data_IF_609439034294
#
_entry.id   IF_609439034294
#
_cell.length_a   1.000
_cell.length_b   1.000
_cell.length_c   1.000
_cell.angle_alpha   90.00
_cell.angle_beta   90.00
_cell.angle_gamma   90.00
#
_symmetry.space_group_name_H-M   'P 1'
#
loop_
_entity.id
_entity.type
_entity.pdbx_description
1 polymer ?
#
# COMPACT_ATOMS: atom_id res chain seq x y z
N UNK A 1 15.35 34.20 1.49
CA UNK A 1 15.34 33.07 0.76
C UNK A 1 14.81 32.23 1.59
N UNK A 2 14.13 31.49 1.97
CA UNK A 2 14.00 29.91 3.28
C UNK A 2 15.09 28.85 2.61
N UNK A 3 15.16 27.82 3.44
CA UNK A 3 16.06 27.42 3.33
C UNK A 3 15.18 26.26 2.62
N UNK A 4 13.89 25.65 2.35
CA UNK A 4 13.23 24.84 1.33
C UNK A 4 13.24 25.62 -0.03
N UNK A 5 13.41 26.89 -0.30
CA UNK A 5 13.72 27.39 -2.04
C UNK A 5 14.49 27.23 -2.19
N UNK A 6 16.11 26.99 -1.27
CA UNK A 6 17.58 27.25 -2.03
C UNK A 6 17.17 25.75 -2.12
N UNK A 7 17.00 24.89 -1.32
CA UNK A 7 16.88 23.51 -2.03
C UNK A 7 16.33 23.28 -2.83
N UNK A 8 15.08 23.45 -3.18
CA UNK A 8 14.54 23.26 -4.48
C UNK A 8 15.16 23.77 -5.58
N UNK A 9 15.55 24.87 -5.66
CA UNK A 9 16.57 25.80 -6.61
C UNK A 9 17.87 24.88 -6.60
N UNK A 10 18.17 24.32 -5.64
CA UNK A 10 19.51 23.38 -6.06
C UNK A 10 19.10 21.57 -6.84
N UNK A 11 18.75 21.11 -6.03
CA UNK A 11 18.33 20.07 -5.81
C UNK A 11 17.11 19.74 -7.11
N UNK A 12 16.12 20.48 -7.53
CA UNK A 12 15.59 20.39 -8.49
C UNK A 12 14.97 21.48 -9.92
N UNK A 13 16.35 22.13 -9.54
CA UNK A 13 16.24 23.48 -10.56
C UNK A 13 15.18 23.71 -12.11
N UNK A 14 15.53 22.17 -12.26
CA UNK A 14 13.68 22.00 -13.62
C UNK A 14 12.58 21.67 -13.10
N UNK A 15 12.40 21.85 -11.91
CA UNK A 15 11.12 21.80 -10.97
C UNK A 15 11.10 20.17 -11.10
N UNK A 16 9.82 19.18 -10.37
CA UNK A 16 9.67 17.90 -10.04
C UNK A 16 8.82 17.59 -10.87
N UNK A 17 8.97 16.25 -11.86
CA UNK A 17 8.05 15.64 -12.89
C UNK A 17 6.71 15.07 -12.06
N UNK A 18 5.53 15.41 -12.76
CA UNK A 18 4.36 14.77 -12.64
C UNK A 18 4.63 13.07 -12.73
N UNK A 19 3.97 12.02 -12.32
CA UNK A 19 4.24 10.38 -12.62
C UNK A 19 3.04 9.89 -11.42
N UNK A 20 2.25 9.16 -12.81
CA UNK A 20 1.01 8.60 -12.30
C UNK A 20 1.15 6.95 -11.44
N UNK A 21 0.46 6.55 -10.61
CA UNK A 21 0.70 5.42 -9.61
C UNK A 21 1.20 4.28 -10.56
N UNK A 22 0.90 3.96 -11.99
CA UNK A 22 0.85 3.30 -13.09
C UNK A 22 2.01 3.05 -13.23
N UNK A 23 2.86 4.50 -13.56
CA UNK A 23 4.20 4.44 -13.57
C UNK A 23 5.10 4.05 -12.95
N UNK A 24 4.98 4.02 -11.68
CA UNK A 24 5.79 4.05 -10.36
C UNK A 24 5.80 2.26 -9.89
N UNK A 25 4.70 2.29 -9.89
CA UNK A 25 3.83 0.82 -8.84
C UNK A 25 3.53 -0.19 -9.51
N UNK A 26 4.13 -1.52 -9.75
CA UNK A 26 3.14 -2.68 -9.60
C UNK A 26 2.09 -2.55 -9.03
N UNK A 27 1.06 -2.50 -9.56
CA UNK A 27 -0.52 -2.38 -8.86
C UNK A 27 -1.57 -3.56 -8.45
N UNK A 28 -1.28 -4.38 -7.71
CA UNK A 28 -2.17 -5.41 -7.44
C UNK A 28 -3.14 -5.98 -5.99
N UNK A 29 -4.50 -6.51 -6.29
CA UNK A 29 -4.90 -6.76 -4.71
C UNK A 29 -4.42 -7.74 -4.31
N UNK A 30 -4.79 -7.64 -3.02
CA UNK A 30 -4.12 -8.67 -1.86
C UNK A 30 -5.12 -9.98 -2.11
N UNK A 31 -5.02 -10.95 -1.32
CA UNK A 31 -5.40 -12.39 -1.91
C UNK A 31 -5.89 -13.34 -0.24
N UNK A 32 -6.66 -13.72 -0.10
CA UNK A 32 -7.25 -14.11 1.18
C UNK A 32 -7.47 -15.45 0.45
N UNK A 33 -6.88 -16.71 1.09
CA UNK A 33 -6.66 -18.39 0.77
C UNK A 33 -7.94 -18.32 1.63
N UNK A 34 -8.26 -19.67 1.17
CA UNK A 34 -9.53 -20.62 1.56
C UNK A 34 -9.56 -20.81 2.90
N UNK A 35 -10.25 -20.22 3.71
CA UNK A 35 -10.74 -20.44 5.29
C UNK A 35 -11.07 -21.56 5.27
N UNK A 36 -11.61 -22.15 4.48
CA UNK A 36 -12.00 -23.58 5.02
C UNK A 36 -10.82 -24.93 4.85
N UNK A 37 -9.73 -24.30 4.28
CA UNK A 37 -8.40 -25.22 4.30
C UNK A 37 -7.55 -24.52 5.37
N UNK A 38 -7.87 -25.57 6.60
CA UNK A 38 -6.52 -25.30 7.62
C UNK A 38 -5.32 -25.31 7.45
N UNK A 39 -4.63 -26.15 6.30
CA UNK A 39 -3.23 -26.10 6.08
C UNK A 39 -2.78 -24.58 5.66
N UNK A 40 -3.85 -23.85 4.90
CA UNK A 40 -3.38 -22.60 5.16
C UNK A 40 -3.08 -21.71 5.95
N UNK A 41 -3.30 -21.92 7.10
CA UNK A 41 -3.14 -21.22 8.74
C UNK A 41 -2.64 -21.65 9.68
N UNK A 42 -2.97 -23.31 9.77
CA UNK A 42 -2.14 -23.58 10.91
C UNK A 42 -0.53 -23.68 10.88
N UNK A 43 0.17 -23.32 11.59
CA UNK A 43 1.39 -23.04 11.90
C UNK A 43 1.78 -22.16 10.81
N UNK A 44 1.13 -21.29 10.63
CA UNK A 44 1.40 -20.11 9.52
C UNK A 44 2.89 -19.75 9.89
N UNK A 45 3.67 -18.91 8.57
CA UNK A 45 5.02 -18.43 9.06
C UNK A 45 5.07 -17.08 8.28
N UNK A 46 4.20 -16.89 7.14
CA UNK A 46 3.95 -15.65 6.36
C UNK A 46 3.32 -14.80 6.81
N UNK A 47 3.53 -13.37 7.25
CA UNK A 47 2.38 -12.35 7.73
C UNK A 47 1.16 -12.19 6.45
N UNK A 48 0.12 -12.08 6.89
CA UNK A 48 -1.07 -11.88 6.23
C UNK A 48 -2.23 -10.74 7.06
N UNK A 49 -1.61 -9.67 6.50
CA UNK A 49 -2.32 -8.64 6.69
C UNK A 49 -3.99 -8.01 6.46
N UNK A 50 -4.66 -7.82 7.46
CA UNK A 50 -5.96 -7.12 7.69
C UNK A 50 -6.08 -5.72 7.92
N UNK A 51 -7.41 -5.12 8.12
CA UNK A 51 -7.34 -4.26 8.51
C UNK A 51 -7.39 -4.09 10.50
N UNK A 52 -7.61 -5.14 10.59
CA UNK A 52 -7.32 -5.31 12.34
C UNK A 52 -5.50 -4.59 12.83
N UNK A 53 -4.98 -5.53 12.08
CA UNK A 53 -3.31 -5.44 11.53
C UNK A 53 -3.17 -3.79 11.84
N UNK A 54 -3.54 -3.03 10.70
CA UNK A 54 -2.92 -1.48 11.44
C UNK A 54 -4.06 -0.92 12.56
N UNK A 55 -5.40 -1.35 12.82
CA UNK A 55 -6.07 -0.63 14.06
C UNK A 55 -5.13 -0.90 15.11
N UNK A 56 -4.24 -2.03 15.17
CA UNK A 56 -3.86 -2.73 16.32
C UNK A 56 -2.39 -2.09 16.02
N UNK A 57 -1.59 -2.47 14.95
CA UNK A 57 -0.08 -2.22 15.29
C UNK A 57 0.18 -0.60 14.78
N UNK A 58 -0.51 0.21 14.37
CA UNK A 58 -0.07 1.36 13.46
C UNK A 58 -0.11 0.85 11.81
N UNK A 59 0.59 1.96 10.99
CA UNK A 59 0.87 1.79 9.41
C UNK A 59 2.35 1.97 9.28
N UNK A 60 3.00 0.75 10.31
CA UNK A 60 4.14 0.69 9.97
C UNK A 60 4.25 -1.56 10.27
N UNK A 61 3.95 -1.93 9.11
CA UNK A 61 4.02 -3.18 9.81
C UNK A 61 4.84 -4.13 9.67
N UNK A 62 5.19 -4.87 10.79
CA UNK A 62 6.18 -6.04 10.42
C UNK A 62 5.78 -7.65 10.49
N UNK A 63 4.37 -7.47 11.39
CA UNK A 63 3.96 -8.95 11.69
C UNK A 63 2.44 -8.69 11.92
N UNK A 64 1.84 -10.04 11.85
CA UNK A 64 0.27 -10.02 11.71
C UNK A 64 -0.55 -10.80 12.85
N UNK A 65 -1.38 -10.26 13.02
CA UNK A 65 -2.12 -11.08 14.21
C UNK A 65 -2.32 -12.48 13.64
N UNK A 66 -2.15 -12.51 12.09
CA UNK A 66 -2.97 -14.32 11.40
C UNK A 66 -1.68 -14.21 10.51
N UNK A 67 -1.04 -15.17 10.22
CA UNK A 67 -0.13 -15.89 9.02
C UNK A 67 -0.78 -17.12 8.51
N UNK A 68 -0.25 -16.81 7.40
CA UNK A 68 -0.88 -18.41 5.87
C UNK A 68 0.98 -18.93 5.78
N UNK A 69 0.72 -20.71 5.66
CA UNK A 69 1.76 -21.01 5.12
C UNK A 69 2.13 -21.33 3.73
N UNK A 70 3.40 -21.58 3.15
CA UNK A 70 3.40 -21.49 1.72
C UNK A 70 3.02 -22.01 0.91
N UNK A 71 1.79 -23.13 1.44
CA UNK A 71 0.72 -23.63 0.47
C UNK A 71 0.08 -22.62 0.33
N UNK A 72 -0.66 -21.54 0.65
CA UNK A 72 -1.81 -20.77 1.13
C UNK A 72 -1.70 -20.12 -0.45
N UNK A 73 -0.11 -20.04 -0.61
CA UNK A 73 0.42 -19.10 -1.95
C UNK A 73 -0.18 -19.67 -3.37
N UNK A 74 -0.77 -20.69 -3.17
CA UNK A 74 -0.87 -21.43 -4.93
C UNK A 74 0.08 -20.47 -5.87
N UNK A 75 1.45 -21.00 -6.04
CA UNK A 75 1.90 -19.67 -7.09
C UNK A 75 1.79 -18.59 -7.44
N UNK A 76 1.42 -17.71 -6.05
CA UNK A 76 1.48 -16.27 -6.34
C UNK A 76 2.72 -16.46 -5.69
N UNK A 77 3.15 -14.80 -6.10
CA UNK A 77 4.23 -14.10 -5.30
C UNK A 77 4.09 -13.23 -4.08
N UNK A 78 4.90 -13.29 -2.93
CA UNK A 78 4.85 -12.46 -1.79
C UNK A 78 4.73 -11.07 -2.47
N UNK A 79 3.89 -10.06 -1.71
CA UNK A 79 4.42 -8.51 -1.48
C UNK A 79 5.63 -8.46 -1.03
N UNK A 80 6.79 -8.05 -1.63
CA UNK A 80 7.78 -7.63 -0.81
C UNK A 80 7.20 -6.27 -0.13
N UNK A 81 9.15 -6.69 0.97
CA UNK A 81 8.75 -5.47 1.86
C UNK A 81 9.09 -4.36 1.28
N UNK A 82 8.58 -3.26 1.90
CA UNK A 82 8.74 -1.72 1.66
C UNK A 82 7.76 -1.38 0.02
N UNK A 83 6.69 -1.92 0.40
CA UNK A 83 5.38 -1.70 -0.09
C UNK A 83 4.17 -1.46 0.53
N UNK A 84 3.13 -0.39 -0.14
CA UNK A 84 2.48 -0.03 0.61
C UNK A 84 0.84 -1.01 0.52
N UNK A 85 0.11 -1.08 1.34
CA UNK A 85 -1.37 -1.93 1.34
C UNK A 85 -1.68 -0.50 1.46
N UNK A 86 -3.02 0.04 0.63
CA UNK A 86 -4.12 1.20 0.50
C UNK A 86 -5.42 0.26 0.54
N UNK A 87 -6.44 1.02 1.47
CA UNK A 87 -7.70 0.63 1.53
C UNK A 87 -8.47 1.47 0.35
N UNK A 88 -9.45 0.76 -0.51
CA UNK A 88 -10.01 1.61 -1.81
C UNK A 88 -11.38 1.53 -1.40
N UNK A 89 -11.98 0.72 -0.63
CA UNK A 89 -13.54 0.45 -0.24
C UNK A 89 -14.03 0.78 1.24
N UNK A 90 -14.26 -0.13 1.52
CA UNK A 90 -14.80 0.76 3.69
C UNK A 90 -14.27 1.74 4.12
N UNK A 91 -12.81 1.31 4.18
CA UNK A 91 -11.95 2.37 4.93
C UNK A 91 -11.00 3.38 3.79
N UNK A 92 -11.43 3.79 3.06
CA UNK A 92 -10.90 4.65 1.55
C UNK A 92 -9.72 5.35 2.50
N UNK A 93 -8.94 5.44 1.93
CA UNK A 93 -7.33 5.72 2.16
C UNK A 93 -6.71 5.73 3.78
N UNK A 94 -6.97 4.34 4.30
CA UNK A 94 -6.39 4.00 5.27
C UNK A 94 -5.34 3.11 4.41
N UNK A 95 -4.37 2.89 5.27
CA UNK A 95 -2.84 2.37 4.59
C UNK A 95 -2.09 1.98 5.43
N UNK A 96 -0.97 1.34 5.48
CA UNK A 96 0.14 0.71 5.77
C UNK A 96 1.34 0.45 5.15
N UNK A 97 2.57 0.96 5.33
CA UNK A 97 3.88 0.93 4.83
C UNK A 97 4.08 -1.07 5.20
N UNK A 98 4.56 -1.99 4.70
CA UNK A 98 5.13 -3.04 5.27
C UNK A 98 6.33 -3.12 4.86
N UNK A 99 7.36 -3.82 6.03
CA UNK A 99 8.27 -4.19 6.30
C UNK A 99 8.70 -5.15 6.67
N UNK A 100 8.17 -6.66 5.82
CA UNK A 100 8.15 -7.95 5.74
C UNK A 100 7.47 -8.05 4.39
N UNK A 101 8.08 -9.27 3.84
CA UNK A 101 7.44 -9.89 2.85
C UNK A 101 6.42 -10.59 3.21
N UNK A 102 5.19 -10.10 2.44
CA UNK A 102 4.05 -11.03 3.43
C UNK A 102 3.01 -10.61 2.03
N UNK A 103 1.76 -11.31 2.29
CA UNK A 103 -0.06 -10.95 1.65
C UNK A 103 -0.60 -10.09 2.61
N UNK A 104 -1.96 -9.75 2.39
CA UNK A 104 -2.69 -8.77 3.09
C UNK A 104 -4.40 -9.21 2.28
N UNK A 105 -5.59 -9.09 2.81
CA UNK A 105 -6.62 -9.64 2.34
C UNK A 105 -6.74 -8.69 0.96
N UNK A 106 -8.10 -9.24 0.11
CA UNK A 106 -8.06 -8.80 -0.98
C UNK A 106 -9.08 -7.80 -1.07
N UNK A 107 -9.47 -7.09 -0.20
CA UNK A 107 -9.76 -5.56 -0.19
C UNK A 107 -8.55 -4.54 -0.39
N UNK A 108 -7.40 -4.92 0.39
CA UNK A 108 -6.29 -3.90 -0.16
C UNK A 108 -5.95 -3.87 -1.65
N UNK A 109 -5.16 -2.88 -2.14
CA UNK A 109 -4.47 -2.65 -2.78
C UNK A 109 -3.08 -2.55 -2.36
N UNK A 110 -2.17 -3.33 -3.31
CA UNK A 110 -1.00 -3.08 -2.76
C UNK A 110 0.02 -2.36 -4.01
N UNK A 111 0.93 -1.24 -3.11
CA UNK A 111 1.46 -0.51 -4.53
C UNK A 111 2.97 -1.21 -4.03
N UNK A 112 3.57 -1.63 -4.90
CA UNK A 112 4.82 -2.16 -5.09
C UNK A 112 5.66 -1.45 -5.86
N UNK A 113 7.29 -1.19 -5.60
CA UNK A 113 8.11 0.07 -7.21
C UNK A 113 8.24 -1.14 -7.66
N UNK A 114 8.24 -0.54 -9.11
CA UNK A 114 8.77 -1.24 -10.23
C UNK A 114 10.12 -1.27 -10.60
N UNK A 115 10.10 -2.80 -10.50
CA UNK A 115 12.01 -2.75 -10.34
C UNK A 115 12.77 -2.08 -11.34
N UNK A 116 11.89 -1.90 -12.57
CA UNK A 116 12.25 -1.06 -13.47
C UNK A 116 12.12 0.33 -14.07
N UNK A 117 11.86 0.90 -11.87
CA UNK A 117 11.39 2.57 -12.11
C UNK A 117 12.65 3.21 -11.61
N UNK A 118 13.63 3.62 -12.63
CA UNK A 118 14.43 4.36 -12.07
C UNK A 118 14.60 5.86 -11.36
N UNK A 119 13.18 5.95 -11.08
CA UNK A 119 12.77 7.18 -10.19
C UNK A 119 13.62 6.97 -8.49
N UNK A 120 14.34 7.62 -8.07
CA UNK A 120 14.62 7.81 -6.90
C UNK A 120 13.49 7.94 -5.82
N UNK A 121 13.03 7.05 -5.69
CA UNK A 121 11.53 7.06 -4.85
C UNK A 121 12.08 6.12 -3.31
N UNK A 122 12.03 7.20 -2.45
CA UNK A 122 11.92 6.82 -0.51
C UNK A 122 10.48 5.94 -0.16
N UNK A 123 10.64 4.77 -0.09
CA UNK A 123 9.13 4.48 -0.10
C UNK A 123 8.21 4.78 1.42
N UNK A 124 9.39 5.14 2.63
CA UNK A 124 8.60 5.78 3.66
C UNK A 124 8.31 6.82 3.51
N UNK A 125 8.71 7.93 2.25
CA UNK A 125 8.53 9.26 1.59
C UNK A 125 7.13 9.01 1.55
N UNK A 126 7.11 8.14 0.64
CA UNK A 126 5.65 7.74 -0.24
C UNK A 126 4.59 7.16 0.45
N UNK A 127 5.07 6.81 1.56
CA UNK A 127 3.88 6.63 2.98
C UNK A 127 3.47 7.35 3.36
N UNK A 128 4.21 8.53 4.12
CA UNK A 128 3.62 10.02 3.89
C UNK A 128 2.70 10.29 3.29
N UNK A 129 2.84 10.25 1.86
CA UNK A 129 1.99 11.04 0.64
C UNK A 129 1.15 10.31 0.80
N UNK A 130 0.97 9.28 1.25
CA UNK A 130 -0.31 8.27 1.00
C UNK A 130 -1.56 9.00 1.99
N UNK A 131 -1.32 9.60 3.01
CA UNK A 131 -2.03 10.62 4.15
C UNK A 131 -3.03 11.58 3.02
N UNK A 132 -2.14 12.30 1.95
CA UNK A 132 -2.99 13.27 1.49
C UNK A 132 -3.30 12.20 0.00
N UNK A 133 -3.36 11.21 -0.45
CA UNK A 133 -3.55 10.38 -1.75
C UNK A 133 -4.88 9.71 -0.71
N UNK A 134 -4.98 9.36 0.80
CA UNK A 134 -6.47 8.80 1.16
C UNK A 134 -7.57 9.93 1.28
N UNK A 135 -6.94 11.37 1.27
CA UNK A 135 -8.12 12.33 1.15
C UNK A 135 -7.97 13.07 0.13
N UNK A 136 -7.54 13.12 -0.97
CA UNK A 136 -8.01 13.22 -2.12
C UNK A 136 -9.03 11.93 -2.99
N UNK A 137 -8.35 10.62 -2.56
CA UNK A 137 -9.75 9.63 -2.93
C UNK A 137 -11.03 9.61 -2.39
N UNK A 138 -10.95 10.13 -0.92
CA UNK A 138 -12.27 10.46 -0.75
C UNK A 138 -13.18 11.87 -0.85
N UNK A 139 -12.45 12.76 -1.27
CA UNK A 139 -12.71 13.60 -1.97
C UNK A 139 -13.44 12.98 -3.34
N UNK A 140 -12.95 12.44 -4.28
CA UNK A 140 -13.23 12.35 -5.19
C UNK A 140 -14.58 11.11 -5.14
N UNK A 141 -14.84 10.41 -4.44
CA UNK A 141 -15.99 9.49 -3.91
C UNK A 141 -17.05 10.52 -3.61
N UNK A 142 -16.75 11.38 -2.86
CA UNK A 142 -17.84 12.31 -2.40
C UNK A 142 -18.59 13.03 -3.61
N UNK A 143 -17.66 13.40 -4.12
CA UNK A 143 -18.04 14.28 -5.64
C UNK A 143 -18.84 13.50 -6.75
N UNK A 144 -18.48 11.97 -6.61
CA UNK A 144 -19.67 11.07 -7.62
C UNK A 144 -20.52 10.56 -6.75
N UNK A 145 -20.61 10.14 -5.70
CA UNK A 145 -21.74 10.47 -4.48
C UNK A 145 -23.00 12.01 -5.00
N UNK A 146 -22.42 12.86 -4.84
CA UNK A 146 -23.36 14.35 -5.14
C UNK A 146 -23.61 13.65 -6.63
N UNK A 147 -22.80 13.86 -7.61
CA UNK A 147 -23.21 13.51 -8.66
C UNK A 147 -24.73 12.68 -9.42
N UNK A 148 -24.50 11.46 -8.24
CA UNK A 148 -25.38 10.10 -8.21
C UNK A 148 -26.70 10.93 -7.99
N UNK A 149 -27.45 12.18 -7.25
CA UNK A 149 -28.29 12.67 -6.47
C UNK A 149 -28.77 14.30 -7.47
N UNK A 150 -28.39 14.37 -8.64
CA UNK A 150 -28.22 15.07 -9.75
C UNK A 150 -28.59 14.84 -10.81
#
# INVERSE_FOLDING_TARGET
MHKIERLLQTLAPKGVGFKTLEEVFEIKNGYTPSKNNPEFWEKGTIPWFRMEDIRENGRILKDSIQHITPKALKGKKLFPKNSIIISTTATIGEHALLIVDSLANQQFTFLSKKANCDIALDMKFFFYQCFLLGEWCKKILMFQVLLLWI
#
